data_IF_463455030944
#
_entry.id   IF_463455030944
#
_cell.length_a   1.000
_cell.length_b   1.000
_cell.length_c   1.000
_cell.angle_alpha   90.00
_cell.angle_beta   90.00
_cell.angle_gamma   90.00
#
_symmetry.space_group_name_H-M   'P 1'
#
loop_
_entity.id
_entity.type
_entity.pdbx_description
1 polymer ?
#
# COMPACT_ATOMS: atom_id res chain seq x y z
N UNK A 1 13.62 -15.89 22.07
CA UNK A 1 13.48 -14.36 21.74
C UNK A 1 13.73 -13.29 22.36
N UNK A 2 14.28 -12.60 21.90
CA UNK A 2 14.85 -11.12 22.75
C UNK A 2 13.31 -10.21 22.38
N UNK A 3 12.75 -9.90 23.61
CA UNK A 3 11.56 -8.91 23.98
C UNK A 3 11.99 -7.71 23.83
N UNK A 4 11.13 -6.76 22.89
CA UNK A 4 11.32 -5.75 22.67
C UNK A 4 11.23 -4.23 24.49
N UNK A 5 11.85 -4.22 24.84
CA UNK A 5 11.74 -3.64 26.28
C UNK A 5 10.64 -2.73 26.69
N UNK A 6 10.30 -2.05 25.53
CA UNK A 6 8.76 -1.42 25.34
C UNK A 6 7.75 -2.03 25.24
N UNK A 7 7.80 -3.36 25.38
CA UNK A 7 6.42 -4.01 24.77
C UNK A 7 5.09 -4.05 25.75
N UNK A 8 4.29 -3.09 25.08
CA UNK A 8 2.86 -3.00 25.84
C UNK A 8 3.01 -1.60 26.33
N UNK A 9 3.86 -0.98 26.69
CA UNK A 9 3.76 0.66 26.71
C UNK A 9 3.34 1.37 26.04
N UNK A 10 3.31 2.79 25.84
CA UNK A 10 2.59 4.05 24.89
C UNK A 10 4.39 3.99 24.29
N UNK A 11 3.56 4.29 22.97
CA UNK A 11 4.28 5.03 21.82
C UNK A 11 4.89 6.01 22.48
N UNK A 12 6.21 6.30 22.43
CA UNK A 12 6.92 7.52 22.37
C UNK A 12 6.47 8.35 21.04
N UNK A 13 6.51 9.89 20.80
CA UNK A 13 6.50 10.71 19.97
C UNK A 13 7.52 10.47 18.65
N UNK A 14 8.94 9.97 18.97
CA UNK A 14 10.14 9.56 18.33
C UNK A 14 9.72 8.07 17.48
N UNK A 15 8.58 7.55 18.01
CA UNK A 15 7.84 6.11 17.51
C UNK A 15 7.43 6.73 16.26
N UNK A 16 6.55 7.76 16.20
CA UNK A 16 5.25 7.81 14.78
C UNK A 16 5.87 8.31 13.71
N UNK A 17 5.15 8.09 13.06
CA UNK A 17 5.50 8.50 11.39
C UNK A 17 5.01 9.76 11.18
N UNK A 18 5.64 10.66 10.11
CA UNK A 18 5.40 11.95 9.77
C UNK A 18 4.26 11.29 8.57
N UNK A 19 3.05 11.59 8.82
CA UNK A 19 2.05 11.16 8.37
C UNK A 19 2.09 12.47 6.41
N UNK A 20 2.05 13.36 6.55
CA UNK A 20 2.51 14.16 5.60
C UNK A 20 3.54 13.83 4.82
N UNK A 21 4.54 13.48 4.97
CA UNK A 21 5.66 12.95 4.37
C UNK A 21 5.57 11.63 3.91
N UNK A 22 4.90 10.57 4.53
CA UNK A 22 4.47 9.32 3.62
C UNK A 22 3.37 9.93 2.46
N UNK A 23 2.34 10.05 2.60
CA UNK A 23 1.67 10.91 1.72
C UNK A 23 2.49 11.46 0.49
N UNK A 24 3.28 12.42 0.69
CA UNK A 24 4.11 12.86 -0.30
C UNK A 24 4.60 11.94 -1.10
N UNK A 25 5.60 11.12 -0.30
CA UNK A 25 5.93 10.05 -1.19
C UNK A 25 5.41 9.34 -1.70
N UNK A 26 4.49 9.15 -1.47
CA UNK A 26 2.88 8.27 -2.66
C UNK A 26 3.01 8.93 -3.96
N UNK A 27 3.05 9.96 -3.85
CA UNK A 27 2.99 10.89 -5.13
C UNK A 27 4.19 11.35 -5.99
N UNK A 28 4.88 11.76 -4.91
CA UNK A 28 5.95 12.24 -5.64
C UNK A 28 7.10 10.98 -5.86
N UNK A 29 7.33 9.87 -5.33
CA UNK A 29 7.98 8.40 -5.75
C UNK A 29 7.22 7.63 -6.56
N UNK A 30 8.43 7.15 -7.13
CA UNK A 30 8.02 5.61 -8.26
C UNK A 30 8.60 4.89 -8.34
N UNK A 31 7.95 3.39 -8.50
CA UNK A 31 8.94 2.33 -8.09
C UNK A 31 9.84 1.88 -9.17
N UNK A 32 10.79 1.61 -9.14
CA UNK A 32 11.62 1.18 -10.03
C UNK A 32 11.06 -0.13 -10.32
N UNK A 33 10.92 -0.59 -11.61
CA UNK A 33 10.44 -2.39 -12.14
C UNK A 33 11.48 -2.91 -12.43
N UNK A 34 12.49 -2.52 -12.39
CA UNK A 34 14.16 -3.43 -12.46
C UNK A 34 14.55 -4.10 -10.78
N UNK A 35 13.52 -3.43 -9.60
CA UNK A 35 14.15 -3.55 -8.46
C UNK A 35 13.22 -4.74 -8.01
N UNK A 36 12.85 -5.86 -7.93
CA UNK A 36 12.01 -6.64 -7.20
C UNK A 36 11.16 -6.59 -6.19
N UNK A 37 11.56 -6.00 -5.07
CA UNK A 37 11.19 -5.50 -4.09
C UNK A 37 10.26 -3.91 -3.76
N UNK A 38 10.43 -3.44 -5.37
CA UNK A 38 9.35 -2.53 -5.66
C UNK A 38 8.05 -2.72 -6.75
N UNK A 39 7.97 -4.33 -6.85
CA UNK A 39 7.00 -4.79 -8.36
C UNK A 39 5.47 -5.03 -6.98
N UNK A 40 4.81 -4.85 -7.88
CA UNK A 40 3.56 -5.56 -7.55
C UNK A 40 3.94 -7.26 -6.93
N UNK A 41 3.25 -7.43 -5.29
CA UNK A 41 3.42 -8.55 -5.33
C UNK A 41 1.70 -8.63 -4.87
N UNK A 42 1.13 -9.41 -5.88
CA UNK A 42 -0.39 -9.37 -5.25
C UNK A 42 -1.16 -10.72 -4.75
N UNK A 43 -0.99 -11.25 -3.46
CA UNK A 43 -0.99 -12.57 -2.92
C UNK A 43 -2.52 -12.84 -2.31
N UNK A 44 -2.31 -13.89 -1.66
CA UNK A 44 -4.00 -14.41 -0.69
C UNK A 44 -4.62 -12.60 0.35
N UNK A 45 -3.62 -11.89 0.50
CA UNK A 45 -4.45 -10.67 1.41
C UNK A 45 -3.81 -9.91 0.21
N UNK A 46 -3.72 -9.60 -1.15
CA UNK A 46 -3.60 -8.34 -1.64
C UNK A 46 -1.82 -8.27 -1.48
N UNK A 47 -1.56 -7.31 -2.23
CA UNK A 47 -0.68 -6.13 -2.05
C UNK A 47 -0.58 -5.39 -0.99
N UNK A 48 0.73 -5.16 -0.29
CA UNK A 48 1.15 -4.72 0.73
C UNK A 48 2.42 -4.33 0.63
N UNK A 49 2.79 -3.34 1.21
CA UNK A 49 3.88 -2.02 1.04
C UNK A 49 3.88 -0.73 1.85
N UNK A 50 4.95 -0.16 1.51
CA UNK A 50 5.33 1.62 2.04
C UNK A 50 5.99 2.24 0.46
N UNK A 51 5.20 3.65 0.35
CA UNK A 51 5.36 4.30 -0.23
C UNK A 51 7.04 4.98 0.30
N UNK A 52 7.78 4.90 1.35
CA UNK A 52 8.86 5.27 1.78
C UNK A 52 10.03 3.85 1.28
N UNK A 53 9.23 3.02 0.95
CA UNK A 53 9.63 1.89 0.08
C UNK A 53 9.65 1.70 -1.52
N UNK A 54 9.23 2.35 -1.64
CA UNK A 54 8.72 2.74 -2.81
C UNK A 54 7.93 0.96 -3.46
N UNK A 55 7.10 0.52 -2.49
CA UNK A 55 6.76 -0.30 -2.36
C UNK A 55 4.93 -0.45 -2.84
N UNK A 56 4.47 0.92 -2.28
CA UNK A 56 3.40 1.47 -2.16
C UNK A 56 2.94 2.67 -2.53
N UNK A 57 3.07 2.94 -3.43
CA UNK A 57 2.78 4.30 -4.54
C UNK A 57 1.84 4.09 -5.47
N UNK A 58 1.77 5.54 -5.97
CA UNK A 58 0.45 5.67 -6.86
C UNK A 58 0.41 4.43 -8.22
N UNK A 59 1.57 4.42 -8.96
CA UNK A 59 1.50 3.48 -9.91
C UNK A 59 1.54 2.22 -9.41
N UNK A 60 1.72 1.58 -8.65
CA UNK A 60 1.13 0.14 -7.74
C UNK A 60 -0.48 0.28 -7.61
N UNK A 61 -0.99 0.79 -7.69
CA UNK A 61 -2.71 0.92 -7.34
C UNK A 61 -3.43 1.97 -8.60
N UNK A 62 -2.59 2.25 -9.17
CA UNK A 62 -3.19 2.72 -10.68
C UNK A 62 -3.22 0.84 -11.82
N UNK A 63 -2.05 0.28 -11.19
CA UNK A 63 -1.86 -0.78 -11.92
C UNK A 63 -2.39 -2.40 -11.50
N UNK A 64 -2.50 -1.88 -10.12
CA UNK A 64 -3.12 -3.24 -9.25
C UNK A 64 -5.37 -3.25 -9.81
N UNK A 65 -5.55 -2.07 -9.73
CA UNK A 65 -7.25 -1.40 -10.39
C UNK A 65 -7.15 -1.53 -11.60
N UNK A 66 -6.15 -1.37 -12.83
CA UNK A 66 -6.58 -2.05 -13.95
C UNK A 66 -6.75 -3.05 -14.31
N UNK A 67 -5.83 -3.83 -13.47
CA UNK A 67 -5.83 -5.16 -13.02
C UNK A 67 -6.88 -5.83 -13.13
N UNK A 68 -7.54 -4.95 -12.05
CA UNK A 68 -9.00 -5.81 -11.46
C UNK A 68 -9.87 -5.48 -12.68
N UNK A 69 -10.26 -4.34 -13.29
CA UNK A 69 -10.69 -3.78 -13.99
C UNK A 69 -11.24 -4.81 -15.81
N UNK A 70 -9.78 -4.84 -15.99
CA UNK A 70 -9.71 -5.93 -17.07
C UNK A 70 -9.92 -7.96 -16.51
N UNK A 71 -9.72 -8.26 -15.47
CA UNK A 71 -10.20 -9.16 -14.77
C UNK A 71 -11.57 -9.61 -15.05
N UNK A 72 -12.23 -8.23 -14.29
CA UNK A 72 -14.34 -8.04 -14.31
C UNK A 72 -14.08 -8.10 -15.42
N UNK A 73 -13.86 -7.65 -16.48
CA UNK A 73 -14.12 -7.55 -18.01
C UNK A 73 -14.02 -8.81 -18.74
N UNK A 74 -12.83 -9.41 -18.38
CA UNK A 74 -13.05 -10.95 -19.10
C UNK A 74 -13.78 -12.03 -18.28
N UNK A 75 -14.37 -11.62 -16.92
CA UNK A 75 -14.98 -12.60 -16.61
C UNK A 75 -16.64 -12.45 -16.33
N UNK A 76 -16.99 -11.76 -17.39
CA UNK A 76 -17.88 -10.65 -17.62
C UNK A 76 -19.17 -10.08 -16.22
N UNK A 77 -18.26 -9.61 -15.51
CA UNK A 77 -18.66 -9.15 -14.17
C UNK A 77 -18.81 -7.58 -14.53
N UNK A 78 -20.27 -7.17 -14.42
CA UNK A 78 -20.76 -6.29 -14.62
C UNK A 78 -21.57 -5.28 -13.73
N UNK A 79 -21.99 -6.01 -12.39
CA UNK A 79 -22.62 -5.20 -11.73
C UNK A 79 -21.57 -4.45 -10.82
N UNK A 80 -21.93 -3.70 -9.56
CA UNK A 80 -21.23 -2.49 -9.20
C UNK A 80 -20.42 -3.02 -8.08
N UNK A 81 -18.89 -2.08 -8.01
CA UNK A 81 -18.34 -2.26 -6.92
C UNK A 81 -17.95 -2.07 -6.18
N UNK A 82 -18.14 -2.16 -4.89
CA UNK A 82 -18.11 -1.88 -3.08
C UNK A 82 -16.67 -2.03 -3.14
N UNK A 83 -16.07 -0.54 -3.14
CA UNK A 83 -14.75 -0.05 -2.07
C UNK A 83 -15.01 0.38 -0.85
N UNK A 84 -14.12 -0.08 -0.08
CA UNK A 84 -13.83 0.40 1.58
C UNK A 84 -12.66 0.60 1.74
N UNK A 85 -11.89 0.84 2.88
CA UNK A 85 -11.05 1.00 3.20
C UNK A 85 -10.53 1.18 4.69
N UNK A 86 -9.75 1.31 4.99
CA UNK A 86 -9.45 1.04 6.63
C UNK A 86 -8.88 2.36 7.05
N UNK A 87 -8.54 2.81 8.32
CA UNK A 87 -7.64 3.51 8.77
C UNK A 87 -6.35 4.05 8.70
N UNK A 88 -5.59 3.03 7.74
CA UNK A 88 -4.10 3.71 7.77
C UNK A 88 -3.74 4.61 6.75
N UNK A 89 -3.24 5.78 6.97
CA UNK A 89 -2.62 7.12 5.97
C UNK A 89 -2.78 6.70 4.63
N UNK A 90 -2.00 5.18 4.23
CA UNK A 90 -2.00 5.16 2.63
C UNK A 90 -3.35 4.68 2.18
N UNK A 91 -4.25 4.48 3.23
CA UNK A 91 -5.86 4.35 2.57
C UNK A 91 -6.29 4.89 1.50
N UNK A 92 -6.13 6.21 1.74
CA UNK A 92 -6.34 7.16 1.53
C UNK A 92 -6.41 8.01 0.12
N UNK A 93 -5.08 7.97 -0.40
CA UNK A 93 -4.38 8.03 -1.43
C UNK A 93 -4.53 7.22 -2.95
#
# INVERSE_FOLDING_TARGET
MKRNPQAGQPASPGMLVNVPRLITAYYADAPDPAAPAQRVAFGTSGHRGSAFQQSFNEAHILAITQAICDYRRAQRIDGPLFLGMDTHALSVP
#
